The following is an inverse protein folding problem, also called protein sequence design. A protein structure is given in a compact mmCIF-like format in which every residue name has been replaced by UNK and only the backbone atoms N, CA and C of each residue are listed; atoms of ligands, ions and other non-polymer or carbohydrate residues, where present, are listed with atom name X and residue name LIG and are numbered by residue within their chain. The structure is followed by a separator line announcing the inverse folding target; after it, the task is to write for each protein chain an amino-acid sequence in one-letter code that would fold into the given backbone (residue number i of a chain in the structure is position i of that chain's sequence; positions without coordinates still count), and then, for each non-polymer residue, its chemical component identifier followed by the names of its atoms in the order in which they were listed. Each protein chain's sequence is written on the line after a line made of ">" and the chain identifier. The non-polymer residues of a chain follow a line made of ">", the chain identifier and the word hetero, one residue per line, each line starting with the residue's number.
data_IF_222738095376
#
_entry.id   IF_222738095376
#
_cell.length_a   1.000
_cell.length_b   1.000
_cell.length_c   1.000
_cell.angle_alpha   90.00
_cell.angle_beta   90.00
_cell.angle_gamma   90.00
#
_symmetry.space_group_name_H-M   'P 1'
#
loop_
_entity.id
_entity.type
_entity.pdbx_description
1 polymer ?
#
# COMPACT_ATOMS: atom_id res chain seq x y z
N UNK A 1 17.05 1.56 -2.19
CA UNK A 1 16.58 1.62 -2.36
C UNK A 1 16.27 0.52 -3.55
N UNK A 2 16.40 -0.32 -4.27
CA UNK A 2 16.49 -1.44 -4.89
C UNK A 2 15.55 -2.55 -4.02
N UNK A 3 15.71 -3.04 -3.02
CA UNK A 3 15.11 -4.03 -2.10
C UNK A 3 13.87 -3.44 -1.78
N UNK A 4 13.81 -2.11 -1.77
CA UNK A 4 12.49 -1.49 -1.23
C UNK A 4 11.36 -2.00 -2.51
N UNK A 5 12.05 -1.30 -4.28
CA UNK A 5 11.26 -1.52 -5.33
C UNK A 5 10.59 -2.87 -5.76
N UNK A 6 11.56 -3.57 -5.28
CA UNK A 6 11.42 -5.32 -5.67
C UNK A 6 10.56 -5.58 -5.13
N UNK A 7 10.90 -5.37 -3.30
CA UNK A 7 9.72 -5.81 -2.45
C UNK A 7 8.20 -4.96 -2.68
N UNK A 8 8.12 -4.13 -3.34
CA UNK A 8 7.04 -3.37 -3.95
C UNK A 8 6.36 -4.25 -4.95
N UNK A 9 7.30 -4.79 -5.65
CA UNK A 9 6.99 -5.29 -7.21
C UNK A 9 6.51 -6.72 -6.79
N UNK A 10 7.02 -7.15 -6.16
CA UNK A 10 6.77 -8.34 -5.35
C UNK A 10 5.44 -8.69 -5.10
N UNK A 11 5.32 -8.06 -3.87
CA UNK A 11 3.69 -7.49 -3.35
C UNK A 11 2.81 -7.17 -3.96
N UNK A 12 2.93 -6.40 -4.96
CA UNK A 12 1.85 -6.27 -6.15
C UNK A 12 1.29 -7.27 -7.01
N UNK A 13 2.38 -8.00 -7.72
CA UNK A 13 2.62 -9.10 -8.06
C UNK A 13 1.42 -10.49 -7.39
N UNK A 14 1.74 -10.43 -6.42
CA UNK A 14 1.28 -11.71 -5.60
C UNK A 14 -0.18 -11.20 -4.91
N UNK A 15 -0.20 -9.96 -4.60
CA UNK A 15 -2.04 -9.51 -4.65
C UNK A 15 -2.43 -9.86 -5.86
N UNK A 16 -1.75 -9.31 -6.99
CA UNK A 16 -3.16 -9.20 -8.21
C UNK A 16 -3.06 -10.81 -8.31
N UNK A 17 -2.23 -11.51 -8.25
CA UNK A 17 -2.49 -12.94 -8.53
C UNK A 17 -3.40 -13.49 -7.57
N UNK A 18 -3.92 -13.30 -6.52
CA UNK A 18 -4.57 -13.41 -5.07
C UNK A 18 -5.79 -12.63 -5.77
N UNK A 19 -5.90 -11.44 -6.33
CA UNK A 19 -7.24 -11.01 -7.09
C UNK A 19 -7.71 -11.87 -8.25
N UNK A 20 -6.62 -12.41 -8.76
CA UNK A 20 -6.65 -13.08 -10.27
C UNK A 20 -7.42 -14.23 -10.34
N UNK A 21 -6.41 -15.55 -9.56
CA UNK A 21 -7.00 -16.52 -9.38
C UNK A 21 -7.93 -16.91 -7.82
N UNK A 22 -7.63 -16.14 -6.66
CA UNK A 22 -8.88 -16.41 -5.33
C UNK A 22 -10.31 -15.73 -5.57
N UNK A 23 -9.99 -14.57 -5.53
CA UNK A 23 -11.15 -13.67 -5.50
C UNK A 23 -12.28 -13.23 -6.70
N UNK A 24 -11.13 -13.10 -7.54
CA UNK A 24 -12.19 -12.55 -9.12
C UNK A 24 -13.28 -13.79 -9.31
N UNK A 25 -12.53 -15.41 -9.15
CA UNK A 25 -13.87 -16.39 -9.05
C UNK A 25 -14.79 -15.78 -8.22
N UNK A 26 -14.93 -15.74 -7.31
CA UNK A 26 -15.66 -15.41 -6.61
C UNK A 26 -16.37 -13.39 -6.32
N UNK A 27 -15.97 -13.02 -7.32
CA UNK A 27 -16.18 -11.64 -7.14
C UNK A 27 -18.38 -11.66 -6.91
N UNK A 28 -18.77 -12.58 -7.45
CA UNK A 28 -20.71 -12.59 -7.81
C UNK A 28 -20.87 -12.77 -6.55
N UNK A 29 -20.07 -13.49 -5.45
CA UNK A 29 -20.16 -13.82 -4.15
C UNK A 29 -20.21 -12.85 -3.03
N UNK A 30 -18.94 -11.87 -3.85
CA UNK A 30 -18.56 -10.98 -2.84
C UNK A 30 -19.49 -9.40 -2.83
N UNK A 31 -19.63 -9.28 -3.96
CA UNK A 31 -20.75 -8.33 -3.96
C UNK A 31 -21.83 -7.76 -3.36
N UNK A 32 -22.32 -8.78 -2.63
CA UNK A 32 -23.06 -9.05 -1.36
C UNK A 32 -22.38 -7.97 0.34
N UNK A 33 -20.89 -8.28 -0.05
CA UNK A 33 -20.27 -7.81 0.97
C UNK A 33 -19.58 -6.37 0.99
N UNK A 34 -20.25 -5.76 1.18
CA UNK A 34 -19.52 -3.92 0.66
C UNK A 34 -18.26 -4.13 1.24
N UNK A 35 -17.89 -4.68 2.65
CA UNK A 35 -16.25 -3.84 2.90
C UNK A 35 -15.12 -5.09 1.57
N UNK A 36 -15.73 -6.10 1.46
CA UNK A 36 -14.65 -6.84 0.99
C UNK A 36 -15.20 -7.15 -0.69
N UNK A 37 -15.96 -6.62 -1.28
CA UNK A 37 -16.13 -6.45 -3.07
C UNK A 37 -15.59 -5.50 -3.14
N UNK A 38 -15.35 -6.11 -4.73
CA UNK A 38 -14.28 -5.88 -5.86
C UNK A 38 -14.62 -4.87 -6.76
N UNK A 39 -13.77 -3.30 -6.29
CA UNK A 39 -14.55 -1.98 -6.30
C UNK A 39 -14.07 -1.58 -8.27
N UNK A 40 -12.60 -2.21 -8.35
CA UNK A 40 -12.56 -2.34 -10.00
C UNK A 40 -12.67 -2.70 -10.92
N UNK A 41 -11.75 -2.86 -12.17
CA UNK A 41 -12.51 -3.62 -13.49
C UNK A 41 -11.32 -5.23 -13.29
N UNK A 42 -12.66 -5.39 -14.24
CA UNK A 42 -11.93 -7.01 -13.89
C UNK A 42 -10.70 -7.08 -14.64
N UNK A 43 -10.00 -8.57 -13.98
CA UNK A 43 -8.38 -8.38 -15.04
C UNK A 43 -7.70 -8.31 -15.68
N UNK A 44 -8.90 -8.78 -16.62
CA UNK A 44 -8.74 -8.84 -18.18
C UNK A 44 -8.20 -7.26 -18.91
N UNK A 45 -9.15 -6.45 -18.07
CA UNK A 45 -9.15 -4.83 -18.75
C UNK A 45 -8.30 -4.27 -18.06
N UNK A 46 -7.60 -4.79 -16.79
CA UNK A 46 -6.33 -4.04 -16.01
C UNK A 46 -5.21 -4.11 -16.71
N UNK A 47 -4.93 -5.71 -17.13
CA UNK A 47 -4.14 -5.85 -17.86
C UNK A 47 -3.74 -5.44 -19.11
N UNK A 48 -4.71 -5.00 -20.17
CA UNK A 48 -4.70 -3.85 -21.05
C UNK A 48 -4.15 -2.86 -20.70
N UNK A 49 -4.49 -2.04 -19.53
CA UNK A 49 -3.63 -0.93 -19.32
C UNK A 49 -2.21 -0.87 -18.88
N UNK A 50 -1.40 -1.96 -19.12
CA UNK A 50 -0.42 -2.52 -19.52
C UNK A 50 0.46 -2.21 -20.74
N UNK A 51 -0.69 -2.05 -21.80
CA UNK A 51 -0.19 -1.89 -23.30
C UNK A 51 -0.21 -0.42 -23.30
N UNK A 52 -0.69 0.30 -22.21
CA UNK A 52 -0.57 2.10 -22.48
C UNK A 52 0.85 2.63 -21.23
N UNK A 53 1.63 2.71 -21.64
CA UNK A 53 3.00 3.28 -21.00
C UNK A 53 1.59 4.84 -20.21
N UNK A 54 0.96 5.28 -21.30
CA UNK A 54 0.88 6.78 -20.81
C UNK A 54 -0.18 6.60 -19.70
N UNK A 55 -1.13 5.64 -19.69
CA UNK A 55 -2.25 5.50 -18.70
C UNK A 55 -1.54 5.19 -17.06
N UNK A 56 -0.58 4.79 -17.20
CA UNK A 56 0.27 4.34 -15.62
C UNK A 56 1.21 5.70 -15.57
N UNK A 57 1.81 6.62 -15.97
CA UNK A 57 2.72 8.04 -16.08
C UNK A 57 1.25 9.03 -15.58
N UNK A 58 0.39 9.00 -16.48
CA UNK A 58 -0.76 10.52 -16.04
C UNK A 58 -1.04 10.67 -14.45
N UNK A 59 -1.00 9.41 -13.41
CA UNK A 59 -1.44 9.76 -12.91
C UNK A 59 -0.43 9.62 -11.51
N UNK A 60 1.06 9.82 -11.82
CA UNK A 60 2.03 9.30 -11.12
C UNK A 60 2.49 10.73 -10.25
N UNK A 61 2.74 12.12 -10.48
CA UNK A 61 3.02 12.99 -10.24
C UNK A 61 1.87 13.14 -8.36
N UNK A 62 0.39 13.11 -8.77
CA UNK A 62 -0.23 13.04 -7.82
C UNK A 62 0.45 11.88 -6.57
N UNK A 63 0.27 10.57 -6.87
CA UNK A 63 0.68 9.85 -6.67
C UNK A 63 2.20 9.63 -5.56
N UNK A 64 2.95 10.09 -6.63
CA UNK A 64 4.56 10.68 -6.12
C UNK A 64 4.63 11.84 -4.89
N UNK A 65 4.12 12.65 -5.25
CA UNK A 65 3.77 13.75 -4.20
C UNK A 65 3.10 13.20 -2.90
N UNK A 66 1.71 12.46 -2.96
CA UNK A 66 1.48 12.09 -2.13
C UNK A 66 2.19 10.94 -1.08
N UNK A 67 2.84 10.21 -1.91
CA UNK A 67 3.76 9.44 -1.27
C UNK A 67 4.66 10.15 -0.44
N UNK A 68 5.30 11.04 -0.56
CA UNK A 68 6.23 11.95 -0.45
C UNK A 68 5.95 12.63 1.42
N UNK A 69 4.06 12.69 1.09
CA UNK A 69 3.28 13.40 2.12
C UNK A 69 3.28 12.30 3.28
N UNK A 70 3.24 10.71 2.65
CA UNK A 70 2.63 9.73 3.59
C UNK A 70 3.68 9.27 4.52
N UNK A 71 5.08 9.26 3.55
CA UNK A 71 6.81 9.33 4.17
C UNK A 71 6.96 10.21 4.98
N UNK A 72 6.71 11.05 4.78
CA UNK A 72 6.71 12.49 6.15
C UNK A 72 6.33 12.29 7.01
N UNK A 73 4.64 11.60 7.51
CA UNK A 73 4.36 11.65 8.37
C UNK A 73 4.14 10.24 8.96
N UNK A 74 4.54 8.98 8.14
CA UNK A 74 4.41 7.82 9.15
C UNK A 74 5.67 7.02 9.53
N UNK A 75 6.89 7.84 8.49
CA UNK A 75 8.24 7.62 8.55
C UNK A 75 8.67 8.63 9.83
N UNK A 76 8.59 9.48 9.55
CA UNK A 76 9.32 10.46 10.03
C UNK A 76 8.45 10.86 11.36
N UNK A 77 7.72 10.85 11.51
CA UNK A 77 6.44 11.09 12.80
C UNK A 77 6.61 9.63 13.60
N UNK A 78 5.77 8.55 13.19
CA UNK A 78 5.15 7.11 13.63
C UNK A 78 6.50 6.25 13.78
N UNK A 79 7.04 6.45 12.63
CA UNK A 79 8.06 5.43 12.45
C UNK A 79 9.25 5.90 13.56
N UNK A 80 9.49 7.44 13.76
CA UNK A 80 11.01 7.36 14.48
C UNK A 80 9.91 7.52 16.26
N UNK A 81 8.95 7.37 16.55
CA UNK A 81 8.25 7.75 17.77
C UNK A 81 8.26 6.10 17.91
N UNK A 82 7.62 5.49 17.54
CA UNK A 82 8.00 3.78 17.80
C UNK A 82 9.47 3.23 17.61
N UNK A 83 10.57 3.63 17.08
CA UNK A 83 11.63 3.04 17.16
C UNK A 83 12.45 4.06 18.99
N UNK A 84 11.76 4.81 18.97
CA UNK A 84 12.35 5.52 20.13
C UNK A 84 11.80 4.57 21.39
N UNK A 85 10.02 4.41 21.26
CA UNK A 85 9.47 3.30 22.11
C UNK A 85 9.96 2.25 22.24
N UNK A 86 10.59 1.76 20.80
CA UNK A 86 11.16 0.35 20.97
C UNK A 86 12.47 0.26 20.61
N UNK A 87 13.52 0.09 21.73
CA UNK A 87 14.81 0.39 21.34
C UNK A 87 15.82 -0.37 19.88
N UNK A 88 15.16 0.09 18.69
CA UNK A 88 15.57 -0.69 17.34
C UNK A 88 16.71 -1.25 17.01
N UNK A 89 17.55 -0.69 17.77
CA UNK A 89 19.35 -0.97 17.89
C UNK A 89 19.66 -2.08 18.66
N UNK A 90 19.00 -2.16 19.64
CA UNK A 90 19.56 -3.79 20.49
C UNK A 90 19.13 -4.81 19.61
N UNK A 91 17.57 -4.76 19.10
CA UNK A 91 17.25 -6.43 18.38
C UNK A 91 16.84 -6.27 16.93
N UNK A 92 16.92 -7.15 16.58
CA UNK A 92 15.78 -7.34 15.26
C UNK A 92 14.45 -7.67 15.50
N UNK A 93 13.90 -7.84 16.68
CA UNK A 93 12.47 -8.07 17.46
C UNK A 93 11.79 -6.50 17.86
N UNK A 94 12.79 -5.82 18.39
CA UNK A 94 12.60 -4.73 19.06
C UNK A 94 12.21 -3.87 17.51
N UNK A 95 12.89 -3.79 16.14
CA UNK A 95 12.63 -3.37 15.19
C UNK A 95 10.88 -3.56 14.33
N UNK A 96 11.05 -5.42 14.52
CA UNK A 96 9.93 -5.44 14.39
C UNK A 96 8.56 -5.40 14.81
N UNK A 97 8.81 -4.79 16.28
CA UNK A 97 7.81 -3.94 17.30
C UNK A 97 7.60 -2.70 16.35
N UNK A 98 7.95 -2.01 15.96
CA UNK A 98 8.29 -0.79 15.61
C UNK A 98 7.48 -0.97 14.49
N UNK A 99 8.11 -1.33 13.51
CA UNK A 99 7.39 -2.02 12.02
C UNK A 99 6.27 -2.17 12.34
N UNK A 100 5.33 -3.06 13.32
CA UNK A 100 4.24 -3.57 13.07
C UNK A 100 3.50 -2.61 13.64
N UNK A 101 3.81 -1.53 14.54
CA UNK A 101 2.80 -0.23 15.03
C UNK A 101 3.12 0.09 14.16
N UNK A 102 4.37 1.17 13.15
CA UNK A 102 3.78 1.88 11.71
C UNK A 102 3.14 1.32 11.18
N UNK A 103 3.24 0.15 10.78
CA UNK A 103 2.33 -0.72 9.66
C UNK A 103 0.82 -0.54 10.37
N UNK A 104 0.56 -0.90 11.58
CA UNK A 104 -1.15 -0.71 12.13
C UNK A 104 -1.54 0.34 12.17
N UNK A 105 -0.92 1.41 12.26
CA UNK A 105 -1.47 3.05 12.05
C UNK A 105 -1.48 3.46 10.70
N UNK A 106 -0.34 3.09 9.83
CA UNK A 106 -0.72 2.76 8.80
C UNK A 106 -2.04 2.92 7.60
N UNK A 107 -1.87 1.51 8.70
CA UNK A 107 -3.23 0.35 7.74
C UNK A 107 -4.61 0.96 8.47
N UNK A 108 -4.79 1.61 9.67
CA UNK A 108 -6.14 2.01 9.95
C UNK A 108 -6.76 3.41 9.63
N UNK A 109 -5.56 3.92 9.22
CA UNK A 109 -6.00 5.44 8.25
C UNK A 109 -6.59 4.81 6.89
N UNK A 110 -6.57 3.77 6.28
CA UNK A 110 -7.33 3.60 5.37
C UNK A 110 -8.90 3.06 5.56
N UNK A 111 -8.82 3.11 6.44
CA UNK A 111 -10.53 2.84 7.24
C UNK A 111 -11.69 3.10 6.07
N UNK A 112 -12.73 2.84 5.92
CA UNK A 112 -12.98 0.84 6.11
C UNK A 112 -12.74 0.25 4.57
N UNK A 113 -11.58 0.84 3.96
CA UNK A 113 -11.30 -0.17 3.07
C UNK A 113 -10.02 -1.14 3.31
N UNK A 114 -11.38 -2.43 3.39
CA UNK A 114 -10.23 -3.38 3.81
C UNK A 114 -9.39 -4.22 2.45
N UNK A 115 -8.93 -4.03 1.46
CA UNK A 115 -8.34 -4.28 0.80
C UNK A 115 -6.91 -3.15 0.83
N UNK A 116 -7.54 -2.04 0.95
CA UNK A 116 -6.34 -0.68 1.13
C UNK A 116 -5.79 -0.90 1.99
N UNK A 117 -6.45 -1.37 3.42
CA UNK A 117 -5.34 -1.71 4.89
C UNK A 117 -4.75 -2.44 4.82
N UNK A 118 -5.00 -3.77 4.04
CA UNK A 118 -4.16 -4.98 3.61
C UNK A 118 -2.85 -4.60 2.88
N UNK A 119 -3.09 -3.90 1.87
CA UNK A 119 -1.55 -3.46 1.34
C UNK A 119 -0.77 -2.43 1.82
N UNK A 120 -1.57 -1.62 2.68
CA UNK A 120 -0.68 -0.55 3.66
C UNK A 120 -0.29 -0.69 4.41
N UNK A 121 -1.16 -1.75 5.29
CA UNK A 121 0.06 -2.68 6.66
C UNK A 121 0.98 -3.77 5.41
N UNK A 122 1.06 -4.13 4.98
CA UNK A 122 2.56 -4.34 4.44
C UNK A 122 3.10 -3.86 4.23
N UNK A 123 2.88 -2.71 3.12
CA UNK A 123 3.60 -1.81 2.73
C UNK A 123 4.34 -0.88 3.76
N UNK A 124 3.01 -0.80 5.01
CA UNK A 124 4.17 -0.14 6.06
C UNK A 124 5.09 -0.81 6.75
N UNK A 125 4.84 -1.94 6.57
CA UNK A 125 5.72 -3.06 7.53
C UNK A 125 7.60 -3.06 6.57
N UNK A 126 7.27 -3.27 5.12
CA UNK A 126 8.74 -2.82 4.13
C UNK A 126 9.16 -1.60 4.38
N UNK A 127 8.05 -0.44 4.67
CA UNK A 127 8.34 1.06 4.29
C UNK A 127 8.82 1.41 5.86
N UNK A 128 8.89 0.87 6.82
CA UNK A 128 9.13 1.01 8.18
C UNK A 128 10.72 0.59 8.32
N UNK A 129 10.97 -1.04 8.06
CA UNK A 129 12.17 -1.44 7.95
C UNK A 129 12.98 -0.79 7.34
N UNK A 130 12.81 -0.26 5.43
CA UNK A 130 13.78 0.61 4.65
C UNK A 130 13.71 1.86 5.33
N UNK A 131 12.53 2.23 5.86
CA UNK A 131 13.26 3.65 6.38
C UNK A 131 14.37 3.66 7.83
N UNK A 132 14.14 2.73 8.73
CA UNK A 132 15.54 2.61 9.90
C UNK A 132 16.76 2.15 9.16
N UNK A 133 16.73 1.71 7.33
CA UNK A 133 18.12 0.77 6.55
C UNK A 133 18.93 2.01 6.31
N UNK A 134 17.81 3.00 5.30
CA UNK A 134 18.25 3.96 4.72
C UNK A 134 18.48 5.36 4.80
N UNK A 135 17.43 5.72 5.70
CA UNK A 135 17.09 7.16 6.31
C UNK A 135 16.88 8.19 5.36
N UNK A 136 16.52 7.88 4.16
CA UNK A 136 16.18 8.54 3.24
C UNK A 136 14.94 8.65 2.48
N UNK A 137 14.04 9.86 3.23
CA UNK A 137 12.56 10.11 2.96
C UNK A 137 12.61 10.35 1.54
N UNK A 138 13.58 11.02 0.76
CA UNK A 138 12.83 11.58 -0.61
C UNK A 138 13.08 10.27 -1.60
N UNK A 139 14.18 9.45 -0.95
CA UNK A 139 13.93 7.98 -2.24
C UNK A 139 13.00 7.22 -2.01
N UNK A 140 12.60 6.96 -0.65
CA UNK A 140 11.52 5.64 -0.37
C UNK A 140 10.00 6.71 -0.40
N UNK A 141 9.31 7.93 -0.40
CA UNK A 141 8.25 8.75 -0.95
C UNK A 141 8.10 8.53 -2.37
N UNK A 142 9.27 8.76 -3.22
CA UNK A 142 9.22 9.00 -4.15
C UNK A 142 9.00 7.16 -5.06
N UNK A 143 9.65 6.44 -4.29
CA UNK A 143 9.18 4.91 -4.48
C UNK A 143 8.15 4.28 -3.98
N UNK A 144 7.86 4.67 -2.59
CA UNK A 144 6.17 4.72 -2.51
C UNK A 144 5.13 4.86 -3.50
N UNK A 145 5.58 6.24 -3.88
CA UNK A 145 4.11 6.85 -4.38
C UNK A 145 4.09 5.73 -5.86
N UNK A 146 5.87 5.74 -6.41
CA UNK A 146 5.50 5.04 -7.81
C UNK A 146 4.89 3.29 -7.46
N UNK A 147 5.08 2.89 -6.31
CA UNK A 147 4.50 1.48 -6.07
C UNK A 147 3.32 1.47 -5.38
N UNK A 148 2.63 2.61 -5.39
CA UNK A 148 1.47 3.50 -5.16
C UNK A 148 0.65 3.24 -6.81
N UNK A 149 1.14 3.56 -7.36
CA UNK A 149 0.60 4.37 -8.65
C UNK A 149 0.50 2.60 -9.66
N UNK A 150 1.24 1.95 -9.80
CA UNK A 150 1.53 0.47 -10.32
C UNK A 150 0.00 -0.51 -9.28
N UNK A 151 0.44 0.17 -8.29
CA UNK A 151 -0.87 -1.10 -7.08
C UNK A 151 -2.09 -0.77 -7.80
N UNK A 152 -2.37 0.84 -7.72
CA UNK A 152 -3.43 1.15 -8.26
C UNK A 152 -3.69 0.49 -9.97
N UNK A 153 -3.12 0.87 -10.82
CA UNK A 153 -3.33 0.29 -12.28
C UNK A 153 -3.97 -1.37 -11.82
N UNK A 154 -2.92 -2.08 -11.07
CA UNK A 154 -3.00 -3.45 -11.55
C UNK A 154 -3.76 -4.16 -10.69
N UNK A 155 -4.44 -3.38 -9.21
CA UNK A 155 -5.37 -4.16 -8.32
C UNK A 155 -6.85 -3.84 -8.45
N UNK A 156 -7.86 -4.63 -8.03
CA UNK A 156 -9.10 -4.17 -8.70
C UNK A 156 -9.63 -3.45 -6.78
N UNK A 157 -8.71 -2.64 -6.35
CA UNK A 157 -9.39 -2.02 -5.66
C UNK A 157 -9.73 -0.53 -5.83
N UNK A 158 -10.08 0.30 -5.50
CA UNK A 158 -10.03 2.02 -5.28
C UNK A 158 -9.42 2.56 -4.43
N UNK A 159 -8.42 3.51 -4.14
CA UNK A 159 -7.70 4.06 -3.36
C UNK A 159 -8.41 5.23 -2.14
N UNK A 160 -9.72 4.95 -2.05
CA UNK A 160 -10.76 5.81 -1.90
C UNK A 160 -10.60 5.91 -0.02
N UNK A 161 -10.67 6.39 0.54
CA UNK A 161 -10.79 6.65 2.11
C UNK A 161 -11.87 7.98 2.66
N UNK A 162 -12.12 7.19 3.58
CA UNK A 162 -13.22 8.45 4.33
C UNK A 162 -14.75 7.80 4.47
N UNK A 163 -15.58 8.73 4.92
CA UNK A 163 -16.82 8.09 5.04
C UNK A 163 -17.78 7.90 3.84
N UNK A 164 -17.34 8.50 2.47
CA UNK A 164 -17.63 8.20 1.11
C UNK A 164 -17.38 6.95 0.64
N UNK A 165 -17.17 5.95 1.21
CA UNK A 165 -17.21 4.59 1.17
C UNK A 165 -17.92 4.30 1.92
N UNK A 166 -18.48 4.14 2.70
CA UNK A 166 -19.56 4.01 3.41
C UNK A 166 -20.94 3.15 2.85
N UNK A 167 -21.30 2.43 3.26
CA UNK A 167 -22.86 1.94 2.91
C UNK A 167 -23.78 3.45 2.78
N UNK A 168 -24.58 3.89 1.92
CA UNK A 168 -25.33 4.65 1.96
C UNK A 168 -26.32 4.03 2.88
N UNK A 169 -26.94 4.41 3.32
CA UNK A 169 -27.96 4.32 4.56
C UNK A 169 -29.55 4.77 4.34
#
# INVERSE_FOLDING_TARGET
>A
IAAFLVSAFVMVLLFNALFQFVLEPLRDSLEGWHHLRLRGTPARERLAALSDPLAIGGQWSGYVTWGWVQQLIFASYFGVLFGRSFPVDRSRWELFKACLCSATVFSLIHLPNVWLMAFTFFGGVFGTLFFYQMFNLFALGFSHGFGGSILNKLTPINFSVGPDQMPRR
#
